data_IF_720024341192
#
_entry.id   IF_720024341192
#
_cell.length_a   1.000
_cell.length_b   1.000
_cell.length_c   1.000
_cell.angle_alpha   90.00
_cell.angle_beta   90.00
_cell.angle_gamma   90.00
#
_symmetry.space_group_name_H-M   'P 1'
#
loop_
_entity.id
_entity.type
_entity.pdbx_description
1 polymer ?
#
# COMPACT_ATOMS: atom_id res chain seq x y z
N UNK A 1 -5.25 -23.63 -1.06
CA UNK A 1 -4.74 -22.54 -0.95
C UNK A 1 -4.74 -21.69 0.24
N UNK A 2 -3.45 -21.88 0.84
CA UNK A 2 -3.13 -20.95 2.15
C UNK A 2 -3.67 -19.71 2.05
N UNK A 3 -4.31 -19.29 3.50
CA UNK A 3 -4.28 -17.75 3.50
C UNK A 3 -3.43 -17.06 3.81
N UNK A 4 -3.92 -15.51 3.04
CA UNK A 4 -2.40 -14.62 2.43
C UNK A 4 -2.16 -14.16 4.62
N UNK A 5 -2.86 -14.37 5.32
CA UNK A 5 -3.15 -13.75 6.64
C UNK A 5 -1.79 -15.26 7.34
N UNK A 6 -1.59 -16.29 6.89
CA UNK A 6 -0.39 -16.98 7.17
C UNK A 6 0.99 -17.27 6.30
N UNK A 7 0.84 -15.95 5.43
CA UNK A 7 1.93 -15.88 4.43
C UNK A 7 3.55 -15.19 5.62
N UNK A 8 4.10 -16.05 5.70
CA UNK A 8 5.97 -15.20 5.99
C UNK A 8 6.31 -14.45 4.52
N UNK A 9 7.51 -13.85 4.90
CA UNK A 9 8.04 -12.96 3.78
C UNK A 9 8.34 -13.71 2.35
N UNK A 10 9.07 -15.18 2.79
CA UNK A 10 8.79 -15.99 1.76
C UNK A 10 7.59 -15.73 0.60
N UNK A 11 6.42 -16.36 1.04
CA UNK A 11 5.53 -16.25 0.16
C UNK A 11 5.02 -15.18 -0.22
N UNK A 12 5.31 -13.55 0.59
CA UNK A 12 5.10 -12.79 0.15
C UNK A 12 6.40 -12.62 -1.13
N UNK A 13 7.10 -12.73 -1.35
CA UNK A 13 8.30 -13.12 -1.83
C UNK A 13 8.10 -13.40 -3.30
N UNK A 14 7.19 -14.78 -3.17
CA UNK A 14 6.95 -15.50 -4.46
C UNK A 14 5.74 -15.04 -4.85
N UNK A 15 4.76 -14.52 -3.85
CA UNK A 15 3.78 -13.67 -4.90
C UNK A 15 3.97 -12.78 -5.62
N UNK A 16 4.77 -11.67 -4.99
CA UNK A 16 6.01 -10.43 -5.46
C UNK A 16 6.31 -10.67 -7.06
N UNK A 17 7.16 -11.84 -7.08
CA UNK A 17 7.58 -12.23 -8.49
C UNK A 17 6.36 -13.03 -9.38
N UNK A 18 5.23 -13.77 -8.83
CA UNK A 18 4.20 -14.51 -9.55
C UNK A 18 3.25 -12.96 -10.15
N UNK A 19 3.69 -11.65 -10.15
CA UNK A 19 2.99 -10.45 -10.05
C UNK A 19 3.91 -9.89 -11.25
N UNK A 20 4.96 -9.94 -11.26
CA UNK A 20 5.77 -9.16 -11.88
C UNK A 20 7.22 -8.03 -10.98
N UNK A 21 6.51 -7.99 -9.70
CA UNK A 21 7.51 -6.92 -8.99
C UNK A 21 8.64 -7.75 -8.11
N UNK A 22 9.30 -8.98 -8.90
CA UNK A 22 10.54 -9.13 -8.74
C UNK A 22 11.55 -8.55 -8.17
N UNK A 23 11.79 -7.00 -8.89
CA UNK A 23 12.53 -6.04 -8.29
C UNK A 23 12.53 -5.26 -6.76
N UNK A 24 11.30 -5.57 -6.34
CA UNK A 24 11.11 -5.28 -4.54
C UNK A 24 10.84 -6.15 -3.88
N UNK A 25 11.16 -7.19 -4.44
CA UNK A 25 10.98 -8.64 -3.05
C UNK A 25 12.13 -8.22 -2.37
N UNK A 26 13.46 -8.27 -2.60
CA UNK A 26 14.22 -8.31 -1.55
C UNK A 26 13.98 -7.06 -0.74
N UNK A 27 14.25 -5.66 -1.15
CA UNK A 27 13.70 -4.76 -0.02
C UNK A 27 12.20 -4.95 0.65
N UNK A 28 11.02 -5.55 0.02
CA UNK A 28 9.97 -5.53 0.90
C UNK A 28 9.91 -6.95 2.17
N UNK A 29 10.55 -7.63 1.32
CA UNK A 29 10.57 -8.87 2.43
C UNK A 29 12.05 -9.51 3.12
N UNK A 30 13.07 -9.31 2.56
CA UNK A 30 14.05 -9.23 3.38
C UNK A 30 14.51 -8.01 4.13
N UNK A 31 14.67 -6.73 3.82
CA UNK A 31 15.01 -5.82 4.67
C UNK A 31 13.52 -5.12 5.71
N UNK A 32 12.62 -5.38 5.30
CA UNK A 32 11.92 -4.52 5.49
C UNK A 32 10.58 -6.01 6.05
N UNK A 33 10.56 -7.00 6.42
CA UNK A 33 9.91 -8.31 6.96
C UNK A 33 8.75 -8.07 6.52
N UNK A 34 8.37 -7.65 5.25
CA UNK A 34 6.67 -7.68 5.04
C UNK A 34 6.11 -9.20 4.95
N UNK A 35 5.51 -9.85 5.78
CA UNK A 35 4.27 -10.99 5.71
C UNK A 35 3.35 -10.42 5.07
N UNK A 36 2.29 -11.68 5.45
CA UNK A 36 1.22 -11.23 4.38
C UNK A 36 0.26 -9.93 4.98
N UNK A 37 0.30 -10.42 6.31
CA UNK A 37 -1.00 -9.27 7.08
C UNK A 37 -0.21 -8.01 7.03
N UNK A 38 1.32 -7.69 6.97
CA UNK A 38 1.44 -6.44 6.24
C UNK A 38 1.05 -5.96 5.01
N UNK A 39 1.58 -7.18 4.37
CA UNK A 39 1.01 -6.62 2.80
C UNK A 39 0.17 -6.22 2.75
N UNK A 40 -1.17 -6.94 3.45
CA UNK A 40 -3.35 -6.29 3.47
C UNK A 40 -3.15 -4.72 4.08
N UNK A 41 -1.89 -4.59 4.58
CA UNK A 41 -2.10 -3.44 5.45
C UNK A 41 -1.54 -2.54 4.71
N UNK A 42 -0.97 -2.58 3.20
CA UNK A 42 0.40 -1.50 3.30
C UNK A 42 -0.19 -1.02 1.96
N UNK A 43 0.15 0.69 2.01
CA UNK A 43 -0.77 1.52 1.58
C UNK A 43 0.30 2.06 0.69
N UNK A 44 0.08 3.25 -0.11
CA UNK A 44 0.48 3.84 -1.21
C UNK A 44 1.85 4.91 -0.50
N UNK A 45 1.85 5.44 0.72
CA UNK A 45 2.42 5.79 0.94
C UNK A 45 3.49 5.49 1.95
N UNK A 46 3.60 4.35 2.69
CA UNK A 46 5.11 3.38 3.02
C UNK A 46 5.47 2.92 1.65
N UNK A 47 4.83 2.75 0.69
CA UNK A 47 6.25 2.26 -0.52
C UNK A 47 6.95 3.91 -1.02
N UNK A 48 5.94 4.80 -1.19
CA UNK A 48 7.03 6.30 -1.36
C UNK A 48 7.86 6.72 -0.42
N UNK A 49 7.93 6.23 0.83
CA UNK A 49 8.48 7.20 1.70
C UNK A 49 9.72 5.86 1.95
N UNK A 50 10.96 6.67 2.94
CA UNK A 50 11.41 5.77 4.30
C UNK A 50 11.06 5.08 4.76
N UNK A 51 11.09 3.84 4.92
CA UNK A 51 12.30 3.04 4.79
C UNK A 51 12.20 2.34 3.31
N UNK A 52 11.35 2.41 2.43
CA UNK A 52 11.08 1.47 1.50
C UNK A 52 11.63 2.32 0.05
N UNK A 53 11.02 3.74 -0.10
CA UNK A 53 11.30 4.50 -1.23
C UNK A 53 11.46 4.47 -2.20
N UNK A 54 10.13 3.82 -2.90
CA UNK A 54 10.28 3.52 -4.36
C UNK A 54 10.06 4.76 -5.09
N UNK A 55 10.93 5.08 -6.09
CA UNK A 55 10.96 6.37 -6.75
C UNK A 55 10.39 6.27 -8.02
N UNK A 56 9.78 5.16 -8.69
CA UNK A 56 9.28 5.23 -10.09
C UNK A 56 7.97 5.07 -9.87
N UNK A 57 6.93 6.19 -10.46
CA UNK A 57 5.35 5.98 -9.87
C UNK A 57 5.12 5.03 -10.64
N UNK A 58 5.44 4.99 -12.10
CA UNK A 58 4.41 3.33 -12.48
C UNK A 58 4.37 2.50 -11.91
N UNK A 59 5.69 1.99 -11.41
CA UNK A 59 6.32 1.21 -10.61
C UNK A 59 5.08 0.71 -9.30
N UNK A 60 4.81 2.00 -8.56
CA UNK A 60 4.08 2.09 -7.35
C UNK A 60 2.68 1.98 -7.70
N UNK A 61 2.28 2.33 -8.83
CA UNK A 61 0.85 2.36 -9.08
C UNK A 61 0.76 0.86 -9.90
N UNK A 62 1.60 0.11 -10.15
CA UNK A 62 0.82 -1.04 -10.69
C UNK A 62 1.18 -2.14 -9.64
N UNK A 63 2.03 -1.78 -8.71
CA UNK A 63 2.68 -3.06 -7.47
C UNK A 63 0.99 -2.82 -6.62
N UNK A 64 0.24 -1.26 -6.19
CA UNK A 64 -0.55 -0.48 -5.17
C UNK A 64 -2.00 -1.69 -6.33
N UNK A 65 -1.93 -1.79 -7.61
CA UNK A 65 -3.45 -2.43 -8.21
C UNK A 65 -2.95 -3.98 -8.00
N UNK A 66 -2.38 -4.39 -7.98
CA UNK A 66 -2.54 -5.78 -7.56
C UNK A 66 -2.68 -5.96 -5.93
N UNK A 67 -1.96 -5.16 -4.99
CA UNK A 67 -2.18 -5.37 -3.60
C UNK A 67 -3.28 -5.13 -3.26
N UNK A 68 -3.97 -3.69 -3.69
CA UNK A 68 -5.69 -3.28 -3.72
C UNK A 68 -6.57 -4.91 -4.12
N UNK A 69 -6.08 -5.49 -5.39
CA UNK A 69 -6.84 -7.03 -5.76
C UNK A 69 -6.28 -7.69 -4.83
N UNK A 70 -5.76 -7.97 -4.22
CA UNK A 70 -5.86 -9.32 -3.05
C UNK A 70 -5.90 -8.77 -1.78
N UNK A 71 -6.60 -7.63 -1.55
CA UNK A 71 -6.95 -6.53 -0.44
C UNK A 71 -8.77 -7.63 -0.53
N UNK A 72 -8.80 -7.11 -1.95
CA UNK A 72 -10.55 -7.41 -2.27
C UNK A 72 -10.89 -9.08 -2.26
N UNK A 73 -9.97 -9.70 -2.98
CA UNK A 73 -10.18 -11.15 -2.72
C UNK A 73 -9.77 -11.89 -1.36
N UNK A 74 -9.36 -10.97 -0.55
CA UNK A 74 -9.57 -11.04 0.92
C UNK A 74 -10.02 -10.59 1.94
N UNK A 75 -11.05 -10.12 1.16
CA UNK A 75 -12.05 -8.81 2.10
C UNK A 75 -12.84 -9.67 3.77
N UNK A 76 -12.84 -10.78 3.45
CA UNK A 76 -13.59 -11.45 4.70
C UNK A 76 -12.93 -11.46 5.99
N UNK A 77 -11.54 -11.66 5.65
CA UNK A 77 -10.03 -12.03 6.13
C UNK A 77 -9.82 -10.49 7.00
N UNK A 78 -10.00 -9.47 6.25
CA UNK A 78 -9.81 -8.25 6.87
C UNK A 78 -10.97 -7.68 7.91
N UNK A 79 -12.01 -7.84 7.45
CA UNK A 79 -13.45 -7.58 8.06
C UNK A 79 -13.08 -8.54 9.53
N UNK A 80 -12.60 -9.90 9.59
CA UNK A 80 -11.90 -10.54 10.72
C UNK A 80 -11.25 -10.38 11.71
N UNK A 81 -10.21 -9.60 11.00
CA UNK A 81 -9.05 -8.69 11.76
C UNK A 81 -9.42 -7.24 12.16
N UNK A 82 -10.48 -6.79 12.20
CA UNK A 82 -11.18 -5.86 12.13
C UNK A 82 -10.78 -4.29 11.60
N UNK A 83 -10.39 -4.67 10.42
CA UNK A 83 -9.86 -3.66 9.34
C UNK A 83 -11.55 -3.37 8.26
N UNK A 84 -11.67 -2.34 8.03
CA UNK A 84 -12.91 -2.42 6.86
C UNK A 84 -12.09 -1.97 5.22
N UNK A 85 -12.30 -2.89 5.08
CA UNK A 85 -11.75 -2.79 3.35
C UNK A 85 -12.06 -1.74 2.35
N UNK A 86 -13.19 -1.21 2.34
CA UNK A 86 -13.36 -0.07 2.07
C UNK A 86 -12.45 1.35 2.26
N UNK A 87 -12.22 1.52 3.68
CA UNK A 87 -11.29 2.58 4.47
C UNK A 87 -10.36 2.45 3.42
N UNK A 88 -9.54 1.16 3.06
CA UNK A 88 -8.02 0.73 2.42
C UNK A 88 -7.77 0.77 1.42
N UNK A 89 -8.72 0.65 0.74
CA UNK A 89 -9.49 1.06 -0.47
C UNK A 89 -9.77 2.15 -0.86
N UNK A 90 -10.12 3.24 -0.47
CA UNK A 90 -10.35 4.76 -0.53
C UNK A 90 -9.03 5.37 -0.18
N UNK A 91 -8.54 6.13 -1.06
CA UNK A 91 -7.50 7.44 -0.05
C UNK A 91 -8.89 7.64 0.88
N UNK A 92 -7.96 8.39 2.03
CA UNK A 92 -8.81 9.01 3.07
C UNK A 92 -9.26 10.87 1.74
N UNK A 93 -10.40 10.96 2.25
CA UNK A 93 -11.00 12.42 1.59
C UNK A 93 -9.82 12.92 2.12
N UNK A 94 -8.99 13.78 1.89
CA UNK A 94 -8.55 15.04 2.30
C UNK A 94 -9.79 16.18 2.89
N UNK A 95 -10.36 16.22 4.25
CA UNK A 95 -11.26 17.23 4.64
C UNK A 95 -10.34 18.66 5.22
N UNK A 96 -9.46 18.63 4.71
CA UNK A 96 -8.69 20.01 4.86
C UNK A 96 -9.02 20.67 3.62
N UNK A 97 -10.37 21.80 3.86
CA UNK A 97 -10.64 23.01 3.28
C UNK A 97 -9.49 23.72 3.79
N UNK A 98 -8.21 23.67 3.19
CA UNK A 98 -7.55 24.64 3.30
C UNK A 98 -7.90 25.87 2.67
N UNK A 99 -8.17 27.23 3.64
CA UNK A 99 -8.59 28.63 3.30
C UNK A 99 -7.63 28.70 2.13
N UNK A 100 -7.63 28.50 0.78
CA UNK A 100 -6.61 29.24 -0.17
C UNK A 100 -7.77 30.14 -0.72
N UNK A 101 -7.74 31.36 0.53
CA UNK A 101 -7.79 32.95 -0.25
C UNK A 101 -7.39 34.15 0.59
N UNK A 102 -6.12 34.44 0.88
CA UNK A 102 -5.92 35.28 1.17
C UNK A 102 -4.30 35.75 0.55
N UNK A 103 -5.02 36.53 -0.32
CA UNK A 103 -3.71 37.31 -1.58
C UNK A 103 -3.38 37.97 -0.38
N UNK A 104 -1.91 38.33 -0.99
CA UNK A 104 -0.92 39.53 -0.66
C UNK A 104 -1.76 40.95 -1.61
N UNK A 105 -2.78 41.76 -0.70
CA UNK A 105 -3.21 42.73 -1.65
C UNK A 105 -1.86 44.03 -1.39
N UNK A 106 -1.46 44.21 -2.69
CA UNK A 106 -0.27 45.07 -2.69
C UNK A 106 -0.70 46.50 -3.36
N UNK A 107 -0.51 47.59 -3.29
CA UNK A 107 -0.94 49.13 -4.01
C UNK A 107 -2.44 49.75 -2.96
N UNK A 108 -1.03 50.65 -1.88
CA UNK A 108 -0.81 51.92 -2.79
C UNK A 108 0.32 52.74 -1.36
#
# INVERSE_FOLDING_TARGET
MESVVSWNPREVSIWLEKKGHSKYSRILTEDHCIDGRALLLINEADLKSPPISINVLGDIKRLMLDIRQLKVENRQTLLQLGFDPISLLTKPVCSCTCLWNSIPTRSI
#
